data_IF_365469783511
#
_entry.id   IF_365469783511
#
_cell.length_a   1.000
_cell.length_b   1.000
_cell.length_c   1.000
_cell.angle_alpha   90.00
_cell.angle_beta   90.00
_cell.angle_gamma   90.00
#
_symmetry.space_group_name_H-M   'P 1'
#
loop_
_entity.id
_entity.type
_entity.pdbx_description
1 polymer ?
#
# COMPACT_ATOMS: atom_id res chain seq x y z
N UNK A 1 3.31 -19.57 -63.88
CA UNK A 1 2.78 -19.89 -62.68
C UNK A 1 3.73 -20.03 -61.43
N UNK A 2 3.55 -19.38 -59.98
CA UNK A 2 4.03 -20.02 -58.77
C UNK A 2 5.06 -19.06 -58.43
N UNK A 3 5.06 -17.12 -58.30
CA UNK A 3 5.31 -16.95 -57.58
C UNK A 3 5.37 -15.82 -56.19
N UNK A 4 4.31 -16.50 -55.49
CA UNK A 4 3.37 -16.07 -54.56
C UNK A 4 3.72 -16.37 -53.07
N UNK A 5 4.58 -16.91 -52.95
CA UNK A 5 5.01 -17.36 -51.34
C UNK A 5 6.06 -16.74 -50.57
N UNK A 6 6.06 -15.69 -50.26
CA UNK A 6 7.29 -15.51 -49.39
C UNK A 6 7.80 -13.98 -48.64
N UNK A 7 6.80 -13.72 -48.37
CA UNK A 7 6.61 -12.34 -47.78
C UNK A 7 5.44 -12.17 -46.10
N UNK A 8 5.18 -13.54 -45.82
CA UNK A 8 4.33 -13.24 -44.44
C UNK A 8 4.71 -13.71 -43.28
N UNK A 9 6.14 -14.15 -43.13
CA UNK A 9 6.90 -14.74 -41.88
C UNK A 9 7.10 -13.14 -41.04
N UNK A 10 7.99 -12.43 -41.40
CA UNK A 10 8.72 -11.18 -41.07
C UNK A 10 7.98 -10.11 -40.32
N UNK A 11 6.88 -10.78 -39.97
CA UNK A 11 5.87 -9.14 -39.61
C UNK A 11 5.04 -9.52 -38.15
N UNK A 12 5.53 -10.39 -37.74
CA UNK A 12 4.87 -10.77 -36.29
C UNK A 12 6.04 -11.26 -35.58
N UNK A 13 7.19 -10.85 -35.39
CA UNK A 13 7.69 -10.50 -34.12
C UNK A 13 8.05 -9.54 -33.88
N UNK A 14 7.91 -8.50 -34.16
CA UNK A 14 7.91 -7.10 -33.77
C UNK A 14 6.68 -6.69 -32.52
N UNK A 15 5.98 -7.66 -33.03
CA UNK A 15 4.42 -7.19 -32.36
C UNK A 15 4.55 -7.55 -30.24
N UNK A 16 5.90 -8.27 -29.69
CA UNK A 16 6.00 -8.80 -28.61
C UNK A 16 6.70 -8.07 -27.66
N UNK A 17 7.52 -6.88 -28.49
CA UNK A 17 8.46 -5.30 -27.31
C UNK A 17 7.25 -4.94 -26.83
N UNK A 18 6.17 -4.88 -26.10
CA UNK A 18 5.49 -3.24 -26.82
C UNK A 18 4.53 -3.70 -24.46
N UNK A 19 4.02 -4.49 -24.18
CA UNK A 19 3.31 -4.76 -23.08
C UNK A 19 3.93 -5.18 -21.81
N UNK A 20 4.67 -4.14 -21.59
CA UNK A 20 5.32 -3.31 -20.20
C UNK A 20 4.01 -3.41 -19.19
N UNK A 21 3.46 -4.10 -18.01
CA UNK A 21 2.73 -4.46 -17.39
C UNK A 21 2.10 -2.51 -16.73
N UNK A 22 1.39 -2.54 -16.80
CA UNK A 22 1.53 -0.70 -15.93
C UNK A 22 1.66 -0.88 -14.67
N UNK A 23 2.56 -0.95 -14.04
CA UNK A 23 2.90 -1.02 -12.68
C UNK A 23 1.12 0.19 -12.01
N UNK A 24 0.14 -0.69 -11.57
CA UNK A 24 -0.75 0.19 -11.21
C UNK A 24 -0.16 0.71 -9.45
N UNK A 25 -0.36 1.48 -8.81
CA UNK A 25 -0.63 1.97 -7.44
C UNK A 25 -1.12 1.27 -6.96
N UNK A 26 -1.22 0.60 -5.90
CA UNK A 26 -1.53 0.07 -4.61
C UNK A 26 -2.97 0.71 -4.06
N UNK A 27 -3.80 0.04 -3.44
CA UNK A 27 -5.15 0.71 -3.02
C UNK A 27 -4.42 1.43 -0.97
N UNK A 28 -4.97 2.44 -0.93
CA UNK A 28 -4.58 2.88 0.40
C UNK A 28 -5.96 3.49 1.21
N UNK A 29 -5.58 3.26 2.75
CA UNK A 29 -6.32 3.57 3.57
C UNK A 29 -5.85 4.01 4.62
N UNK A 30 -5.97 5.73 4.91
CA UNK A 30 -5.10 6.39 5.97
C UNK A 30 -6.62 6.92 7.01
N UNK A 31 -6.26 6.44 8.64
CA UNK A 31 -7.80 7.06 9.25
C UNK A 31 -6.83 8.02 10.71
N UNK A 32 -7.77 8.73 10.70
CA UNK A 32 -7.69 10.06 11.78
C UNK A 32 -8.16 9.23 13.16
N UNK A 33 -8.49 7.54 13.08
CA UNK A 33 -8.85 6.93 14.21
C UNK A 33 -7.63 6.00 15.29
N UNK A 34 -8.00 5.58 15.88
CA UNK A 34 -7.37 5.01 16.82
C UNK A 34 -7.77 3.35 17.43
N UNK A 35 -8.26 2.71 16.13
CA UNK A 35 -9.02 1.32 16.60
C UNK A 35 -8.20 -0.14 17.14
N UNK A 36 -7.21 0.31 16.72
CA UNK A 36 -6.08 -0.59 17.67
C UNK A 36 -6.76 -0.35 19.34
N UNK A 37 -6.61 0.43 20.45
CA UNK A 37 -7.06 0.69 21.18
C UNK A 37 -8.61 0.48 21.12
N UNK A 38 -9.68 0.65 20.42
CA UNK A 38 -11.00 0.22 20.82
C UNK A 38 -11.40 -1.10 20.12
N UNK A 39 -10.82 -2.40 20.21
CA UNK A 39 -11.24 -3.25 19.70
C UNK A 39 -10.84 -4.27 20.48
N UNK A 40 -10.83 -5.34 20.24
CA UNK A 40 -11.20 -6.55 20.99
C UNK A 40 -11.38 -7.84 20.18
N UNK A 41 -11.10 -9.08 21.00
CA UNK A 41 -11.14 -10.17 20.19
C UNK A 41 -11.99 -10.72 21.62
N UNK A 42 -13.45 -11.69 21.29
CA UNK A 42 -14.46 -12.38 22.12
C UNK A 42 -15.38 -13.05 20.97
N UNK A 43 -14.74 -14.87 22.00
CA UNK A 43 -15.85 -16.16 21.39
C UNK A 43 -15.06 -16.32 20.02
N UNK A 44 -13.74 -15.91 19.90
CA UNK A 44 -13.47 -16.24 18.81
C UNK A 44 -13.70 -15.23 17.15
N UNK A 45 -14.30 -13.88 17.79
CA UNK A 45 -15.05 -13.22 16.94
C UNK A 45 -14.39 -11.88 17.48
N UNK A 46 -13.62 -10.98 15.78
CA UNK A 46 -13.30 -9.59 16.57
C UNK A 46 -14.27 -8.98 16.67
N UNK A 47 -13.80 -7.78 17.38
CA UNK A 47 -15.35 -6.33 17.56
C UNK A 47 -14.67 -5.40 17.32
N UNK A 48 -15.63 -4.21 17.08
CA UNK A 48 -15.43 -2.80 16.77
C UNK A 48 -13.95 -2.31 15.83
N UNK A 49 -13.10 -2.14 16.23
CA UNK A 49 -11.82 -1.32 15.64
C UNK A 49 -10.90 -2.68 15.18
N UNK A 50 -11.37 -3.53 15.23
CA UNK A 50 -10.15 -5.17 15.51
C UNK A 50 -11.24 -5.28 13.61
N UNK A 51 -12.73 -5.70 14.25
CA UNK A 51 -13.31 -5.71 12.82
C UNK A 51 -12.71 -5.28 12.22
N UNK A 52 -13.03 -3.57 12.16
CA UNK A 52 -12.51 -3.05 11.33
C UNK A 52 -11.45 -2.99 10.51
N UNK A 53 -10.46 -3.13 11.11
CA UNK A 53 -9.11 -3.69 10.93
C UNK A 53 -8.84 -5.31 10.04
N UNK A 54 -9.80 -6.14 9.79
CA UNK A 54 -9.78 -6.97 9.76
C UNK A 54 -10.36 -6.86 8.06
N UNK A 55 -11.50 -5.83 8.03
CA UNK A 55 -12.29 -5.71 7.27
C UNK A 55 -11.40 -5.56 5.96
N UNK A 56 -10.59 -3.70 6.46
CA UNK A 56 -9.82 -3.06 5.74
C UNK A 56 -8.58 -4.08 5.14
N UNK A 57 -8.01 -4.72 5.67
CA UNK A 57 -6.94 -5.72 5.45
C UNK A 57 -7.60 -6.92 4.42
N UNK A 58 -8.59 -7.35 4.25
CA UNK A 58 -8.65 -8.18 3.30
C UNK A 58 -9.31 -7.85 2.01
N UNK A 59 -9.77 -6.39 1.96
CA UNK A 59 -9.91 -5.13 1.20
C UNK A 59 -8.52 -5.42 0.47
N UNK A 60 -7.51 -4.55 1.56
CA UNK A 60 -6.24 -4.59 0.66
C UNK A 60 -5.39 -5.68 -0.02
N UNK A 61 -5.39 -6.57 0.97
CA UNK A 61 -5.10 -7.89 0.42
C UNK A 61 -5.51 -8.29 -1.04
N UNK A 62 -7.03 -7.81 -1.25
CA UNK A 62 -7.84 -8.51 -2.48
C UNK A 62 -7.46 -7.46 -3.40
N UNK A 63 -6.81 -6.19 -3.44
CA UNK A 63 -6.88 -5.31 -4.64
C UNK A 63 -5.45 -5.08 -4.75
N UNK A 64 -4.25 -5.04 -3.84
CA UNK A 64 -3.14 -4.73 -3.91
C UNK A 64 -2.48 -5.75 -5.41
N UNK A 65 -1.72 -4.92 -6.03
CA UNK A 65 -1.16 -5.64 -7.15
C UNK A 65 -0.17 -6.13 -7.48
N UNK A 66 1.03 -5.85 -6.56
CA UNK A 66 2.16 -6.47 -6.17
C UNK A 66 2.43 -8.23 -6.30
N UNK A 67 3.30 -8.33 -6.93
CA UNK A 67 3.55 -10.00 -7.28
C UNK A 67 4.86 -10.43 -6.88
N UNK A 68 4.85 -11.67 -6.44
CA UNK A 68 5.79 -12.66 -5.93
C UNK A 68 5.90 -11.92 -4.34
N UNK A 69 4.97 -11.43 -4.03
CA UNK A 69 4.94 -11.56 -1.74
C UNK A 69 5.44 -12.78 -1.61
N UNK A 70 6.47 -12.60 -0.52
CA UNK A 70 6.52 -13.49 0.02
C UNK A 70 6.10 -13.72 1.74
N UNK A 71 4.94 -12.86 2.03
CA UNK A 71 4.40 -12.33 3.34
C UNK A 71 3.20 -11.76 3.12
N UNK A 72 2.54 -11.68 3.63
CA UNK A 72 0.92 -10.83 3.12
C UNK A 72 0.95 -9.61 4.28
N UNK A 73 1.27 -9.44 5.09
CA UNK A 73 1.37 -8.44 5.98
C UNK A 73 2.60 -7.65 6.67
N UNK A 74 2.96 -6.90 6.69
CA UNK A 74 4.19 -5.88 7.32
C UNK A 74 4.03 -5.62 8.54
N UNK A 75 3.12 -5.83 9.66
CA UNK A 75 3.39 -4.47 10.65
C UNK A 75 4.37 -3.93 11.54
N UNK A 76 4.37 -2.79 11.66
CA UNK A 76 5.18 -1.31 11.27
C UNK A 76 4.63 -1.06 12.70
N UNK A 77 5.60 -0.84 13.76
CA UNK A 77 5.25 0.08 14.77
C UNK A 77 4.57 -0.65 15.92
N UNK A 78 5.15 -2.18 16.26
CA UNK A 78 3.86 -3.42 16.87
C UNK A 78 4.85 -4.61 16.84
N UNK A 79 5.07 -5.29 18.27
CA UNK A 79 5.51 -6.20 18.34
C UNK A 79 4.38 -7.37 18.48
N UNK A 80 4.30 -8.59 17.94
CA UNK A 80 3.44 -9.85 17.86
C UNK A 80 2.73 -9.70 19.05
N UNK A 81 2.00 -9.84 19.47
CA UNK A 81 1.02 -10.18 20.48
C UNK A 81 -0.55 -10.79 20.54
N UNK A 82 -0.74 -11.57 22.00
CA UNK A 82 -1.98 -12.31 21.78
C UNK A 82 -2.97 -11.46 23.21
N UNK A 83 -2.64 -10.17 23.58
CA UNK A 83 -3.56 -9.74 24.21
C UNK A 83 -5.40 -9.74 23.63
N UNK A 84 -6.43 -9.45 24.41
CA UNK A 84 -7.72 -9.34 24.01
C UNK A 84 -8.19 -8.16 23.39
N UNK A 85 -7.61 -7.17 23.53
CA UNK A 85 -7.87 -6.29 23.40
C UNK A 85 -6.67 -4.59 23.71
N UNK A 86 -7.31 -3.78 23.71
CA UNK A 86 -6.42 -2.37 23.12
C UNK A 86 -4.74 -2.59 23.13
N UNK A 87 -4.47 -3.36 22.05
CA UNK A 87 -2.78 -3.92 21.35
C UNK A 87 -2.98 -3.64 20.18
N UNK A 88 -2.54 -3.10 19.66
CA UNK A 88 -1.76 -2.74 17.89
C UNK A 88 -1.74 -3.93 17.37
N UNK A 89 -0.63 -4.67 18.09
CA UNK A 89 0.17 -6.26 17.48
C UNK A 89 -1.06 -7.15 17.42
N UNK A 90 -1.71 -7.05 18.75
CA UNK A 90 -2.87 -7.97 18.70
C UNK A 90 -4.12 -7.78 17.95
N UNK A 91 -4.35 -6.80 17.47
CA UNK A 91 -5.24 -6.27 16.56
C UNK A 91 -4.93 -7.03 14.80
N UNK A 92 -4.27 -6.94 14.44
CA UNK A 92 -3.14 -7.73 13.13
C UNK A 92 -3.16 -8.88 13.56
N UNK A 93 -2.64 -9.63 14.49
CA UNK A 93 -2.28 -11.13 14.94
C UNK A 93 -3.80 -11.70 14.67
N UNK A 94 -5.24 -11.14 15.30
CA UNK A 94 -6.01 -11.69 15.31
C UNK A 94 -6.90 -11.71 14.10
N UNK A 95 -6.77 -10.85 13.44
CA UNK A 95 -7.24 -10.66 11.82
C UNK A 95 -6.61 -11.61 11.08
N UNK A 96 -5.22 -11.94 11.51
CA UNK A 96 -4.24 -12.73 10.74
C UNK A 96 -5.01 -13.95 10.47
N UNK A 97 -4.81 -14.36 12.04
CA UNK A 97 -4.96 -15.89 12.45
C UNK A 97 -6.71 -16.31 11.82
N UNK A 98 -7.90 -15.59 11.77
CA UNK A 98 -9.25 -15.51 11.71
C UNK A 98 -9.11 -15.76 10.24
N UNK A 99 -7.96 -15.03 9.32
CA UNK A 99 -8.35 -15.41 7.67
C UNK A 99 -7.26 -16.02 7.16
N UNK A 100 -6.51 -16.64 8.03
CA UNK A 100 -5.30 -18.01 7.45
C UNK A 100 -4.16 -17.14 6.71
N UNK A 101 -3.93 -15.42 7.53
CA UNK A 101 -2.83 -14.54 6.88
C UNK A 101 -1.28 -14.72 7.67
N UNK A 102 0.05 -14.26 6.61
CA UNK A 102 1.04 -14.33 7.24
C UNK A 102 1.13 -13.18 7.58
N UNK A 103 2.03 -13.15 8.73
CA UNK A 103 2.43 -11.41 9.13
C UNK A 103 3.96 -11.71 9.09
N UNK A 104 4.14 -10.64 9.50
CA UNK A 104 6.07 -10.09 9.71
C UNK A 104 5.47 -8.42 10.79
N UNK A 105 6.04 -8.98 12.18
CA UNK A 105 6.05 -7.71 13.07
C UNK A 105 7.38 -7.15 13.12
N UNK A 106 7.39 -5.63 12.89
CA UNK A 106 8.92 -4.94 13.06
C UNK A 106 8.58 -3.66 14.32
N UNK A 107 8.65 -4.48 15.35
CA UNK A 107 8.63 -3.26 16.45
C UNK A 107 9.97 -2.10 16.92
N UNK A 108 10.20 -1.18 17.31
CA UNK A 108 11.64 -0.77 17.08
C UNK A 108 12.11 0.23 15.75
N UNK A 109 12.06 1.49 16.00
CA UNK A 109 12.95 2.03 15.05
C UNK A 109 13.92 1.53 14.04
N UNK A 110 15.25 0.63 14.78
CA UNK A 110 15.85 -0.23 13.89
C UNK A 110 15.54 -1.29 13.35
N UNK A 111 13.83 -1.86 13.80
CA UNK A 111 13.13 -3.08 13.08
C UNK A 111 12.69 -2.31 11.84
N UNK A 112 12.00 -1.53 11.85
CA UNK A 112 11.78 -0.52 10.79
C UNK A 112 12.53 -0.24 9.97
N UNK A 113 13.86 0.79 10.07
CA UNK A 113 14.83 0.63 9.05
C UNK A 113 15.34 -0.39 8.59
N UNK A 114 15.61 -1.44 9.27
CA UNK A 114 15.84 -2.76 8.67
C UNK A 114 14.96 -3.15 7.94
N UNK A 115 13.39 -3.20 7.84
CA UNK A 115 12.70 -3.66 7.32
C UNK A 115 12.61 -2.96 5.51
N UNK A 116 13.05 -1.34 5.66
CA UNK A 116 12.76 -0.32 4.25
C UNK A 116 14.10 -1.02 4.01
N UNK A 117 15.48 -1.27 4.68
CA UNK A 117 16.44 -1.42 3.70
C UNK A 117 16.41 -3.07 3.66
N UNK A 118 16.07 -3.91 3.79
CA UNK A 118 15.38 -5.34 3.15
C UNK A 118 14.33 -5.15 2.23
N UNK A 119 13.35 -4.37 2.11
CA UNK A 119 12.49 -4.46 1.17
C UNK A 119 13.06 -3.54 -0.20
N UNK A 120 14.09 -2.70 0.21
CA UNK A 120 15.02 -1.91 -0.87
C UNK A 120 15.84 -3.10 -1.44
N UNK A 121 16.05 -4.12 -0.75
CA UNK A 121 17.06 -4.96 -1.38
C UNK A 121 16.28 -6.42 -2.15
N UNK A 122 14.59 -5.94 -1.92
CA UNK A 122 14.16 -7.30 -2.57
C UNK A 122 13.52 -8.21 -1.76
N UNK A 123 14.50 -8.16 -0.45
CA UNK A 123 15.04 -9.59 0.48
C UNK A 123 13.37 -9.91 1.14
N UNK A 124 12.73 -8.71 1.62
CA UNK A 124 11.22 -8.61 1.78
C UNK A 124 10.60 -8.18 1.04
N UNK A 125 9.37 -9.13 0.75
CA UNK A 125 8.23 -8.05 -0.12
C UNK A 125 6.91 -8.86 0.34
N UNK A 126 6.27 -7.70 1.58
CA UNK A 126 4.70 -7.87 2.07
C UNK A 126 3.81 -7.85 0.86
N UNK A 127 2.45 -8.09 0.68
CA UNK A 127 1.59 -7.35 -0.05
C UNK A 127 0.86 -6.53 0.54
N UNK A 128 0.87 -6.05 1.74
CA UNK A 128 0.40 -4.78 2.78
C UNK A 128 1.46 -4.36 3.64
N UNK A 129 1.69 -3.22 3.82
CA UNK A 129 2.09 -2.44 5.01
C UNK A 129 1.20 -2.10 6.04
N UNK A 130 1.23 -2.43 6.80
CA UNK A 130 0.03 -1.64 8.11
C UNK A 130 0.93 -0.99 8.88
N UNK A 131 1.12 0.21 9.25
CA UNK A 131 1.23 0.94 10.16
C UNK A 131 0.91 1.25 11.22
N UNK A 132 1.43 0.84 12.70
CA UNK A 132 0.61 1.09 13.70
C UNK A 132 0.13 1.91 14.17
N UNK A 133 -0.81 1.93 15.35
CA UNK A 133 -1.41 3.21 15.95
C UNK A 133 -0.68 4.35 16.45
N UNK A 134 -1.40 5.10 17.31
CA UNK A 134 -1.05 5.77 18.48
C UNK A 134 -1.79 6.17 19.61
N UNK A 135 -1.68 5.52 21.06
CA UNK A 135 -2.18 5.79 22.12
C UNK A 135 -2.84 4.58 22.87
N UNK A 136 -2.69 3.42 22.17
CA UNK A 136 -2.67 1.76 22.44
C UNK A 136 -1.35 1.11 23.18
N UNK A 137 -1.59 0.21 23.76
CA UNK A 137 -0.66 -0.81 24.41
C UNK A 137 0.37 -1.08 22.59
N UNK A 138 1.47 -1.29 22.87
CA UNK A 138 2.19 -1.83 21.81
C UNK A 138 2.01 -1.24 20.21
N UNK A 139 2.00 0.56 20.25
CA UNK A 139 1.25 1.38 19.36
C UNK A 139 2.59 2.05 18.86
N UNK A 140 2.90 2.77 18.13
CA UNK A 140 3.80 3.35 17.61
C UNK A 140 4.64 4.74 18.72
N UNK A 141 5.59 4.55 18.99
CA UNK A 141 6.29 6.06 19.75
C UNK A 141 7.44 6.99 18.71
N UNK A 142 7.74 7.82 19.10
CA UNK A 142 8.41 8.66 18.67
C UNK A 142 9.47 8.50 17.91
N UNK A 143 10.53 7.61 18.26
CA UNK A 143 11.76 6.99 17.67
C UNK A 143 11.39 6.33 16.29
N UNK A 144 9.82 5.63 16.21
CA UNK A 144 9.48 4.52 15.54
C UNK A 144 9.00 5.74 14.44
N UNK A 145 8.16 6.64 14.38
CA UNK A 145 7.29 7.33 13.66
C UNK A 145 8.74 8.73 12.79
N UNK A 146 10.01 8.40 13.96
CA UNK A 146 10.85 9.25 12.92
C UNK A 146 11.51 8.37 11.84
N UNK A 147 11.20 6.77 12.02
CA UNK A 147 11.30 5.85 11.10
C UNK A 147 10.89 6.36 9.70
N UNK A 148 9.69 6.10 10.48
CA UNK A 148 8.92 6.14 9.38
C UNK A 148 8.81 7.30 8.56
N UNK A 149 9.40 8.58 9.15
CA UNK A 149 9.12 10.08 8.20
C UNK A 149 10.84 9.87 7.48
N UNK A 150 11.67 9.16 8.22
CA UNK A 150 13.00 9.05 7.28
C UNK A 150 12.61 8.07 5.75
N UNK A 151 11.50 7.58 6.23
CA UNK A 151 11.68 6.22 5.35
C UNK A 151 10.12 6.94 4.13
N UNK A 152 9.86 7.90 4.42
CA UNK A 152 8.45 8.29 3.62
C UNK A 152 8.55 7.64 2.19
N UNK A 153 9.74 8.22 1.54
CA UNK A 153 9.55 7.69 0.13
C UNK A 153 9.24 6.50 -0.19
N UNK A 154 9.98 5.64 0.84
CA UNK A 154 10.24 3.66 0.46
C UNK A 154 8.73 3.88 0.53
N UNK A 155 8.07 4.58 1.50
CA UNK A 155 6.76 3.96 1.56
C UNK A 155 5.81 4.54 0.37
N UNK A 156 6.22 5.49 -0.08
CA UNK A 156 5.70 6.10 -1.54
C UNK A 156 6.07 5.31 -2.75
N UNK A 157 7.20 4.68 -2.60
CA UNK A 157 7.50 3.91 -4.01
C UNK A 157 7.20 2.49 -3.85
N UNK A 158 6.78 1.68 -2.43
CA UNK A 158 5.70 0.80 -1.82
C UNK A 158 4.34 0.64 -3.06
N UNK A 159 3.86 1.63 -2.25
CA UNK A 159 2.50 1.76 -2.77
C UNK A 159 2.43 1.99 -4.40
N UNK A 160 3.52 3.40 -4.99
CA UNK A 160 3.79 3.10 -6.28
C UNK A 160 4.00 1.72 -7.14
N UNK A 161 4.44 0.87 -6.60
CA UNK A 161 4.66 -0.66 -6.88
C UNK A 161 3.81 -1.41 -6.91
N UNK A 162 2.69 -0.80 -6.45
CA UNK A 162 1.32 -1.78 -6.11
C UNK A 162 0.82 -2.52 -4.93
N UNK A 163 1.72 -2.42 -3.88
CA UNK A 163 1.59 -2.51 -2.71
C UNK A 163 0.28 -1.64 -1.91
N UNK A 164 -0.44 -2.42 -0.72
CA UNK A 164 -1.51 -2.10 0.00
C UNK A 164 -0.99 -1.11 1.35
N UNK A 165 -1.56 -0.28 1.29
CA UNK A 165 -1.14 0.57 2.45
C UNK A 165 -2.35 1.14 3.81
N UNK A 166 -2.03 0.84 4.48
CA UNK A 166 -3.40 0.78 6.10
C UNK A 166 -2.53 2.01 7.00
N UNK A 167 -2.85 2.84 7.50
CA UNK A 167 -2.08 3.58 8.38
C UNK A 167 -3.55 4.37 9.78
N UNK A 168 -3.56 4.12 10.59
CA UNK A 168 -4.30 4.68 11.67
C UNK A 168 -3.52 5.28 12.48
N UNK A 169 -4.30 6.52 13.80
CA UNK A 169 -3.34 6.99 14.78
C UNK A 169 -3.62 8.40 14.34
N UNK A 170 -3.06 9.24 15.37
CA UNK A 170 -2.87 10.75 15.16
C UNK A 170 -1.70 11.25 15.61
N UNK A 171 -1.32 12.65 15.03
CA UNK A 171 -0.04 13.58 15.23
C UNK A 171 0.92 12.89 14.53
N UNK A 172 2.47 13.19 15.10
CA UNK A 172 3.51 13.48 13.86
C UNK A 172 3.88 11.78 13.83
N UNK A 173 3.70 10.99 15.11
CA UNK A 173 4.13 9.68 15.00
C UNK A 173 3.71 9.09 14.23
N UNK A 174 2.23 9.31 13.59
CA UNK A 174 1.66 8.44 12.92
C UNK A 174 1.48 8.88 11.57
N UNK A 175 1.75 9.84 11.41
CA UNK A 175 1.49 10.94 9.89
C UNK A 175 2.76 11.75 9.27
N UNK A 176 4.09 11.52 10.55
CA UNK A 176 5.07 12.55 9.95
C UNK A 176 5.35 12.32 8.42
N UNK A 177 5.41 10.78 8.01
CA UNK A 177 5.70 10.13 7.12
C UNK A 177 4.66 11.24 5.83
N UNK A 178 3.59 11.09 6.04
CA UNK A 178 2.36 11.62 5.34
C UNK A 178 2.55 13.32 4.56
N UNK A 179 3.28 14.06 5.80
CA UNK A 179 3.56 15.34 5.47
C UNK A 179 4.79 15.53 5.02
N UNK A 180 5.77 14.94 5.55
CA UNK A 180 7.41 14.82 4.55
C UNK A 180 6.84 14.61 3.55
N UNK A 181 5.87 13.78 2.32
CA UNK A 181 5.62 13.54 1.05
C UNK A 181 4.81 14.80 0.65
N UNK A 182 3.85 15.08 1.44
CA UNK A 182 2.65 15.83 0.92
C UNK A 182 2.50 17.18 1.87
N UNK A 183 3.36 17.84 1.61
CA UNK A 183 3.62 19.45 2.87
C UNK A 183 2.21 20.24 2.97
N UNK A 184 1.36 20.06 2.08
CA UNK A 184 0.07 20.69 1.80
C UNK A 184 -1.42 19.91 2.75
N UNK A 185 -0.84 18.69 3.66
CA UNK A 185 -1.67 18.16 4.18
C UNK A 185 -1.52 18.61 5.62
N UNK A 186 -2.54 18.74 6.16
CA UNK A 186 -2.50 18.53 7.46
C UNK A 186 -3.21 17.67 8.50
N UNK A 187 -3.05 16.52 8.99
CA UNK A 187 -3.35 16.20 10.25
C UNK A 187 -3.96 17.34 11.61
N UNK A 188 -5.31 17.18 11.43
CA UNK A 188 -5.61 18.05 12.49
C UNK A 188 -6.44 16.98 13.53
N UNK A 189 -6.09 17.58 15.17
CA UNK A 189 -7.18 16.87 16.37
C UNK A 189 -8.68 17.42 15.93
N UNK A 190 -9.39 16.33 16.40
CA UNK A 190 -10.46 16.59 16.86
C UNK A 190 -11.16 15.83 15.78
N UNK A 191 -12.42 15.18 15.65
CA UNK A 191 -13.36 14.44 15.00
C UNK A 191 -14.49 13.95 15.93
N UNK A 192 -15.90 13.34 15.01
CA UNK A 192 -17.16 12.90 15.68
C UNK A 192 -17.57 11.67 14.94
N UNK A 193 -17.10 10.46 15.34
CA UNK A 193 -17.48 9.29 14.64
C UNK A 193 -18.58 8.65 14.75
N UNK A 194 -19.57 9.37 15.94
CA UNK A 194 -21.16 9.43 15.47
C UNK A 194 -21.37 10.03 14.08
N UNK A 195 -22.37 9.35 13.84
CA UNK A 195 -22.81 9.47 12.18
C UNK A 195 -21.87 9.57 10.71
N UNK A 196 -20.31 9.28 11.57
CA UNK A 196 -19.60 9.31 10.02
C UNK A 196 -19.78 7.84 9.03
N UNK A 197 -19.56 8.10 7.62
CA UNK A 197 -20.30 7.73 6.92
C UNK A 197 -18.72 7.48 5.73
N UNK A 198 -19.21 6.41 4.77
CA UNK A 198 -18.49 6.05 3.70
C UNK A 198 -18.78 7.04 2.85
N UNK A 199 -17.83 7.85 1.98
CA UNK A 199 -18.51 8.26 0.34
C UNK A 199 -18.49 7.04 -0.45
N UNK A 200 -19.51 7.82 -1.43
CA UNK A 200 -19.02 6.67 -2.96
C UNK A 200 -17.73 6.28 -3.33
N UNK A 201 -16.67 7.26 -2.68
CA UNK A 201 -15.24 6.68 -3.19
C UNK A 201 -14.44 5.66 -2.71
N UNK A 202 -14.90 6.06 -0.85
CA UNK A 202 -14.87 4.60 0.16
C UNK A 202 -15.76 3.34 -0.31
N UNK A 203 -17.00 3.45 -0.46
CA UNK A 203 -17.02 2.30 -1.38
C UNK A 203 -16.94 1.44 -2.24
N UNK A 204 -16.21 2.35 -3.11
CA UNK A 204 -16.01 1.77 -4.39
C UNK A 204 -14.33 0.96 -4.24
N UNK A 205 -14.04 1.84 -3.65
CA UNK A 205 -12.57 1.11 -3.04
C UNK A 205 -12.49 0.02 -2.08
N UNK A 206 -13.39 -0.19 -1.32
CA UNK A 206 -13.86 -0.95 -0.26
C UNK A 206 -15.29 -1.43 0.00
N UNK A 207 -15.35 -2.48 -0.86
CA UNK A 207 -16.98 -2.73 -1.12
C UNK A 207 -17.01 -3.63 0.03
N UNK A 208 -16.19 -4.10 0.96
CA UNK A 208 -16.39 -4.72 2.01
C UNK A 208 -16.72 -4.07 2.85
N UNK A 209 -16.46 -2.44 3.40
CA UNK A 209 -16.52 -2.15 4.51
C UNK A 209 -18.33 -0.98 3.76
N UNK A 210 -19.08 -1.25 4.98
CA UNK A 210 -20.01 -0.48 5.74
C UNK A 210 -19.94 0.47 6.81
N UNK A 211 -21.22 1.79 6.98
CA UNK A 211 -20.85 2.71 7.23
C UNK A 211 -20.44 2.46 9.16
N UNK A 212 -21.23 1.34 9.62
CA UNK A 212 -21.24 0.51 10.90
C UNK A 212 -20.02 0.19 10.67
N UNK A 213 -18.56 -0.10 9.91
CA UNK A 213 -17.25 -0.41 10.28
C UNK A 213 -16.45 0.96 10.54
N UNK A 214 -17.13 2.38 10.43
CA UNK A 214 -16.25 3.50 10.36
C UNK A 214 -16.90 4.42 11.34
N UNK A 215 -18.29 4.72 11.91
CA UNK A 215 -19.24 5.11 13.04
C UNK A 215 -18.33 4.49 14.16
N UNK A 216 -18.90 5.37 15.27
CA UNK A 216 -18.92 4.98 16.97
C UNK A 216 -18.47 3.25 17.04
N UNK A 217 -19.63 2.94 16.11
CA UNK A 217 -19.59 1.35 16.88
C UNK A 217 -17.91 0.82 16.42
N UNK A 218 -16.86 1.48 15.49
CA UNK A 218 -16.07 0.99 15.71
C UNK A 218 -14.92 1.61 16.61
N UNK A 219 -15.21 2.68 16.85
CA UNK A 219 -14.72 3.17 17.91
C UNK A 219 -14.59 4.94 18.38
N UNK A 220 -14.00 5.47 18.85
CA UNK A 220 -14.01 7.32 18.67
C UNK A 220 -12.72 7.23 17.18
N UNK A 221 -12.93 8.67 17.07
CA UNK A 221 -11.71 8.83 16.26
C UNK A 221 -11.34 10.02 16.91
N UNK A 222 -10.12 10.41 16.38
CA UNK A 222 -9.17 11.45 16.91
C UNK A 222 -8.40 12.92 16.56
N UNK A 223 -8.76 12.84 15.09
CA UNK A 223 -8.02 13.41 14.46
C UNK A 223 -8.93 13.49 12.68
N UNK A 224 -8.91 14.16 11.81
CA UNK A 224 -9.34 14.51 10.87
C UNK A 224 -8.00 15.00 9.52
N UNK A 225 -8.07 15.00 8.42
CA UNK A 225 -7.62 15.66 7.43
C UNK A 225 -8.11 16.55 6.67
N UNK A 226 -7.07 17.62 6.36
CA UNK A 226 -6.98 19.02 5.91
C UNK A 226 -6.22 19.17 4.80
N UNK A 227 -6.30 20.42 3.86
CA UNK A 227 -5.25 20.85 2.70
C UNK A 227 -5.64 20.18 1.47
N UNK A 228 -4.27 19.71 0.53
CA UNK A 228 -3.91 19.49 -0.50
C UNK A 228 -3.75 17.80 -0.16
N UNK A 229 -4.09 16.86 -0.29
CA UNK A 229 -4.08 15.07 -0.28
C UNK A 229 -3.25 15.21 -1.20
N UNK A 230 -3.04 15.79 -2.25
CA UNK A 230 -1.36 15.06 -3.36
C UNK A 230 -1.93 13.70 -3.40
N UNK A 231 -3.46 13.71 -4.45
CA UNK A 231 -4.23 12.45 -5.20
C UNK A 231 -4.81 11.39 -4.98
N UNK A 232 -4.61 12.02 -3.00
CA UNK A 232 -5.29 10.90 -2.06
C UNK A 232 -7.29 11.38 -1.96
N UNK A 233 -7.89 10.86 -1.86
CA UNK A 233 -9.87 11.56 -1.83
C UNK A 233 -9.98 11.18 -0.60
N UNK A 234 -10.92 11.81 0.04
CA UNK A 234 -11.97 11.62 1.75
C UNK A 234 -12.38 9.88 0.98
N UNK A 235 -12.10 9.03 1.68
CA UNK A 235 -13.29 7.52 1.69
C UNK A 235 -14.58 7.88 3.07
N UNK A 236 -14.25 8.30 4.30
CA UNK A 236 -14.99 8.79 5.38
C UNK A 236 -15.49 9.92 5.64
N UNK A 237 -16.46 10.79 5.85
CA UNK A 237 -16.50 11.78 6.50
C UNK A 237 -16.78 11.15 8.06
N UNK A 238 -16.62 12.25 8.62
CA UNK A 238 -17.38 11.66 10.08
C UNK A 238 -18.46 12.62 10.57
N UNK A 239 -19.00 12.75 11.26
CA UNK A 239 -20.17 13.11 11.83
C UNK A 239 -20.33 14.71 11.47
N UNK A 240 -19.46 15.32 11.78
CA UNK A 240 -19.54 16.85 10.68
C UNK A 240 -18.61 16.85 9.80
N UNK A 241 -19.08 16.05 8.60
CA UNK A 241 -18.53 16.13 7.34
C UNK A 241 -16.95 16.71 6.93
N UNK A 242 -15.98 16.55 7.95
CA UNK A 242 -15.01 16.51 8.00
C UNK A 242 -14.12 14.86 7.54
N UNK A 243 -12.92 15.10 6.78
CA UNK A 243 -12.75 13.58 5.83
C UNK A 243 -11.20 13.16 6.63
N UNK A 244 -12.26 12.47 7.62
CA UNK A 244 -11.36 11.37 8.82
C UNK A 244 -10.79 10.21 8.25
N UNK A 245 -10.85 9.28 7.28
CA UNK A 245 -10.62 8.50 6.29
C UNK A 245 -9.88 8.87 4.80
N UNK A 246 -8.79 9.31 4.76
CA UNK A 246 -8.51 9.60 3.01
C UNK A 246 -7.62 8.05 2.70
N UNK A 247 -8.12 8.42 1.21
CA UNK A 247 -7.24 7.08 0.49
C UNK A 247 -7.58 6.72 -1.13
N UNK A 248 -7.55 5.66 -1.15
CA UNK A 248 -8.23 5.23 -2.43
C UNK A 248 -7.93 4.10 -3.00
N UNK A 249 -8.48 3.48 -3.73
CA UNK A 249 -8.75 2.07 -4.16
C UNK A 249 -7.28 2.19 -4.72
N UNK A 250 -7.29 0.43 -5.89
CA UNK A 250 -6.44 0.49 -7.10
C UNK A 250 -6.16 1.58 -7.85
N UNK A 251 -4.99 2.21 -8.48
CA UNK A 251 -4.15 2.93 -8.81
C UNK A 251 -3.61 4.01 -8.41
N UNK A 252 -3.84 4.35 -7.00
CA UNK A 252 -3.75 5.19 -5.88
C UNK A 252 -2.62 6.04 -6.21
N UNK A 253 -1.70 7.47 -6.46
CA UNK A 253 -0.86 7.96 -5.99
C UNK A 253 -1.14 8.96 -5.06
N UNK A 254 -0.12 8.54 -4.06
CA UNK A 254 0.29 9.81 -3.48
C UNK A 254 1.42 10.73 -3.89
N UNK A 255 0.71 11.43 -4.44
CA UNK A 255 1.90 12.26 -5.31
C UNK A 255 2.92 13.34 -4.94
N UNK A 256 4.30 12.97 -4.81
CA UNK A 256 5.61 13.88 -4.46
C UNK A 256 5.76 14.68 -5.78
N UNK A 257 6.85 15.27 -5.47
CA UNK A 257 7.73 15.96 -7.06
C UNK A 257 7.17 17.03 -7.29
N UNK A 258 6.25 17.55 -6.24
CA UNK A 258 5.61 18.99 -6.46
C UNK A 258 6.55 20.52 -5.77
N UNK A 259 6.50 21.71 -6.42
CA UNK A 259 7.27 22.76 -5.31
C UNK A 259 6.99 22.47 -3.67
N UNK A 260 7.99 22.48 -3.05
CA UNK A 260 8.35 21.88 -1.84
C UNK A 260 8.08 20.88 -1.16
N UNK A 261 7.85 19.51 -2.30
CA UNK A 261 7.82 18.18 -1.98
C UNK A 261 9.31 17.35 -2.38
N UNK A 262 9.80 16.54 -1.35
CA UNK A 262 11.08 15.87 -2.08
C UNK A 262 11.08 14.87 -3.71
N UNK A 263 11.92 14.89 -4.10
CA UNK A 263 11.82 14.91 -5.09
C UNK A 263 11.20 13.19 -5.69
N UNK A 264 10.38 12.98 -6.17
CA UNK A 264 9.49 11.67 -6.89
C UNK A 264 10.30 10.74 -6.62
N UNK A 265 10.57 9.05 -6.23
CA UNK A 265 11.29 8.19 -6.99
C UNK A 265 10.67 7.89 -8.30
N UNK A 266 12.01 7.77 -9.37
CA UNK A 266 11.92 7.61 -10.87
C UNK A 266 10.79 6.89 -10.69
N UNK A 267 9.05 7.30 -11.55
CA UNK A 267 8.29 6.40 -11.52
C UNK A 267 8.58 5.88 -13.28
N UNK A 268 9.21 4.41 -13.04
CA UNK A 268 9.30 3.40 -14.05
C UNK A 268 10.39 2.27 -13.58
N UNK A 269 9.71 1.20 -13.48
CA UNK A 269 10.46 0.29 -13.01
C UNK A 269 11.45 0.25 -13.97
N UNK A 270 12.83 -0.03 -13.30
CA UNK A 270 14.17 -0.27 -14.29
C UNK A 270 13.89 -1.21 -15.27
N UNK A 271 13.60 -0.61 -16.53
CA UNK A 271 13.29 -1.25 -17.77
C UNK A 271 14.62 -2.18 -17.34
N UNK A 272 14.29 -3.56 -17.14
CA UNK A 272 15.50 -4.27 -17.24
C UNK A 272 15.96 -3.82 -18.21
N UNK A 273 17.57 -4.13 -18.75
CA UNK A 273 18.24 -3.19 -19.72
C UNK A 273 17.75 -4.33 -20.83
N UNK A 274 16.98 -3.14 -21.63
CA UNK A 274 16.07 -3.92 -23.29
C UNK A 274 17.54 -3.88 -24.26
N UNK A 275 18.92 -3.50 -24.27
CA UNK A 275 19.99 -3.54 -24.66
C UNK A 275 20.28 -4.84 -25.00
N UNK A 276 20.37 -6.01 -24.36
CA UNK A 276 21.00 -7.67 -24.38
C UNK A 276 19.91 -8.15 -25.26
N UNK A 277 18.69 -7.96 -24.88
CA UNK A 277 17.46 -8.93 -25.75
C UNK A 277 17.12 -8.18 -27.03
N UNK A 278 17.79 -7.16 -27.64
CA UNK A 278 17.72 -6.45 -28.94
C UNK A 278 19.07 -7.17 -29.17
N UNK A 279 19.98 -7.51 -28.98
CA UNK A 279 21.31 -7.61 -29.70
C UNK A 279 21.32 -8.94 -29.82
N UNK A 280 20.57 -9.78 -28.99
CA UNK A 280 19.91 -11.38 -29.38
C UNK A 280 19.04 -11.48 -30.62
N UNK A 281 18.34 -10.73 -30.30
CA UNK A 281 17.10 -10.43 -31.89
C UNK A 281 17.94 -10.41 -32.96
N UNK A 282 18.74 -9.33 -32.85
CA UNK A 282 19.78 -8.91 -34.00
C UNK A 282 20.63 -10.41 -34.49
N UNK A 283 21.24 -10.78 -33.73
CA UNK A 283 22.07 -11.93 -33.81
C UNK A 283 21.35 -12.80 -34.50
N UNK A 284 20.52 -13.24 -34.05
CA UNK A 284 19.10 -14.73 -34.79
C UNK A 284 18.78 -13.98 -35.73
N UNK A 285 18.56 -12.55 -36.53
CA UNK A 285 18.33 -12.20 -37.86
C UNK A 285 19.51 -12.72 -38.50
N UNK A 286 20.58 -12.64 -37.67
CA UNK A 286 22.19 -12.37 -38.78
C UNK A 286 22.47 -14.09 -39.53
N UNK A 287 22.23 -14.82 -38.09
CA UNK A 287 22.34 -15.97 -38.05
C UNK A 287 21.44 -17.15 -39.35
N UNK A 288 20.12 -16.48 -39.15
CA UNK A 288 19.15 -17.75 -40.23
C UNK A 288 19.60 -16.43 -41.40
N UNK A 289 19.87 -15.49 -41.78
CA UNK A 289 20.92 -14.99 -43.03
C UNK A 289 21.50 -15.89 -43.59
N UNK A 290 22.17 -16.47 -42.40
CA UNK A 290 23.86 -16.97 -42.93
C UNK A 290 23.28 -18.63 -43.56
N UNK A 291 22.33 -19.72 -43.09
CA UNK A 291 22.12 -20.53 -43.17
C UNK A 291 21.29 -20.60 -44.62
N UNK A 292 20.24 -19.51 -45.50
CA UNK A 292 20.28 -19.93 -46.31
C UNK A 292 21.30 -19.86 -47.83
N UNK A 293 22.49 -19.51 -47.50
CA UNK A 293 23.15 -19.41 -48.49
C UNK A 293 24.10 -20.57 -48.90
N UNK A 294 23.84 -22.11 -47.78
CA UNK A 294 24.38 -23.18 -48.08
C UNK A 294 23.37 -24.11 -48.70
N UNK A 295 22.33 -23.78 -48.89
CA UNK A 295 21.67 -25.01 -49.47
C UNK A 295 20.60 -24.47 -51.05
N UNK A 296 22.08 -24.03 -51.53
CA UNK A 296 21.94 -23.69 -53.04
C UNK A 296 23.48 -24.28 -54.16
#
# INVERSE_FOLDING_TARGET
MNARRGILSAAMSLALLGLAPQAHAGPVILGGDDLTDHGSISGGTLQEGWLYIQRALANLLGTATITGSTVQIAVLGAADSTASSSDAGAAVHHAAALSGWTVNYYDGSASIDGFFTSLAAGTVKPTVMWLAGTGASNDLDSSEGASLTANALAINSFVTAGGGLMAHGSGGDAYGWLSALLPGISEVSGCNSSGATLTAAGQAAFPGLSNSDVDANAGPCHSHFTGNFGGLTTLAFDGQQRSYIIGGGASTIIQCGQPGQPACPPQGVPVAPTIPLMLAGLTALLGARRLRKVAA
#
